data_IF_204029748023
#
_entry.id   IF_204029748023
#
_cell.length_a   1.000
_cell.length_b   1.000
_cell.length_c   1.000
_cell.angle_alpha   90.00
_cell.angle_beta   90.00
_cell.angle_gamma   90.00
#
_symmetry.space_group_name_H-M   'P 1'
#
loop_
_entity.id
_entity.type
_entity.pdbx_description
1 polymer ?
#
# COMPACT_ATOMS: atom_id res chain seq x y z
N UNK A 1 -27.11 19.09 -5.57
CA UNK A 1 -25.99 19.03 -4.89
C UNK A 1 -25.59 18.00 -4.77
N UNK A 2 -24.20 18.11 -3.61
CA UNK A 2 -23.26 16.62 -4.35
C UNK A 2 -23.09 16.42 -2.34
N UNK A 3 -24.03 15.51 -2.15
CA UNK A 3 -24.32 14.97 -0.64
C UNK A 3 -22.96 14.17 -0.46
N UNK A 4 -22.63 13.44 0.60
CA UNK A 4 -21.83 12.84 1.60
C UNK A 4 -22.41 11.69 2.79
N UNK A 5 -22.37 10.69 3.49
CA UNK A 5 -22.65 10.62 4.41
C UNK A 5 -21.55 11.25 5.52
N UNK A 6 -21.88 12.56 5.72
CA UNK A 6 -21.14 13.77 6.77
C UNK A 6 -21.79 14.78 6.94
N UNK A 7 -21.28 15.58 7.79
CA UNK A 7 -21.97 16.87 7.68
C UNK A 7 -21.24 18.04 7.19
N UNK A 8 -20.34 17.08 6.74
CA UNK A 8 -19.45 18.07 5.59
C UNK A 8 -18.19 17.17 4.87
N UNK A 9 -17.90 17.53 3.33
CA UNK A 9 -17.56 16.71 2.60
C UNK A 9 -16.09 17.11 2.09
N UNK A 10 -14.98 16.70 2.39
CA UNK A 10 -13.68 17.04 1.58
C UNK A 10 -14.22 17.78 0.00
N UNK A 11 -13.49 18.39 -0.40
CA UNK A 11 -13.86 19.26 -1.36
C UNK A 11 -15.32 20.21 -1.59
N UNK A 12 -15.95 20.05 -1.02
CA UNK A 12 -17.21 21.22 -0.48
C UNK A 12 -16.38 22.62 -0.54
N UNK A 13 -17.63 23.51 -0.88
CA UNK A 13 -16.92 25.26 -1.90
C UNK A 13 -16.95 26.12 -0.35
N UNK A 14 -17.31 25.46 0.88
CA UNK A 14 -16.79 26.04 2.47
C UNK A 14 -16.92 25.61 3.05
N UNK A 15 -15.36 25.64 4.01
CA UNK A 15 -15.00 25.33 5.47
C UNK A 15 -15.91 25.10 6.29
N UNK A 16 -15.88 23.56 6.95
CA UNK A 16 -17.02 23.16 8.02
C UNK A 16 -15.99 23.24 9.22
N UNK A 17 -16.87 23.84 10.48
CA UNK A 17 -15.83 23.54 11.67
C UNK A 17 -15.39 22.12 12.19
N UNK A 18 -16.35 21.12 12.07
CA UNK A 18 -16.06 20.03 12.00
C UNK A 18 -15.15 18.96 10.64
N UNK A 19 -14.10 18.30 10.92
CA UNK A 19 -13.20 17.72 10.19
C UNK A 19 -14.11 17.05 8.71
N UNK A 20 -14.02 17.18 8.02
CA UNK A 20 -14.39 16.71 6.45
C UNK A 20 -13.64 15.24 6.45
N UNK A 21 -13.84 13.99 6.44
CA UNK A 21 -13.47 13.12 6.32
C UNK A 21 -13.85 11.73 5.18
N UNK A 22 -14.65 12.61 4.47
CA UNK A 22 -15.55 11.36 3.29
C UNK A 22 -15.63 12.62 2.11
N UNK A 23 -15.57 12.10 1.04
CA UNK A 23 -15.75 13.10 -0.20
C UNK A 23 -17.18 13.11 -0.88
N UNK A 24 -17.53 13.71 -1.11
CA UNK A 24 -18.78 14.01 -1.77
C UNK A 24 -19.38 12.95 -2.93
N UNK A 25 -20.57 12.54 -2.95
CA UNK A 25 -20.73 11.82 -4.32
C UNK A 25 -20.64 12.01 -5.68
N UNK A 26 -20.39 13.65 -5.78
CA UNK A 26 -19.64 14.13 -7.07
C UNK A 26 -18.08 14.04 -7.17
N UNK A 27 -17.29 14.29 -5.90
CA UNK A 27 -16.03 13.75 -5.94
C UNK A 27 -15.87 12.13 -6.34
N UNK A 28 -16.64 11.57 -5.74
CA UNK A 28 -16.77 10.45 -6.19
C UNK A 28 -17.55 10.28 -7.28
N UNK A 29 -18.08 11.21 -8.05
CA UNK A 29 -18.66 10.98 -9.48
C UNK A 29 -17.12 10.60 -10.60
N UNK A 30 -16.11 11.42 -9.95
CA UNK A 30 -15.19 10.01 -10.43
C UNK A 30 -15.14 8.77 -9.63
N UNK A 31 -15.50 7.74 -10.47
CA UNK A 31 -16.37 7.16 -10.04
C UNK A 31 -16.40 6.02 -9.36
N UNK A 32 -17.80 6.41 -8.37
CA UNK A 32 -17.38 5.83 -6.37
C UNK A 32 -17.58 4.31 -6.93
N UNK A 33 -17.74 3.55 -7.83
CA UNK A 33 -16.24 2.67 -8.14
C UNK A 33 -15.92 2.84 -9.59
N UNK A 34 -14.32 3.46 -9.96
CA UNK A 34 -14.09 3.72 -11.04
C UNK A 34 -14.95 2.94 -12.44
N UNK A 35 -15.54 3.37 -13.13
CA UNK A 35 -16.14 3.06 -14.22
C UNK A 35 -14.86 2.22 -15.46
N UNK A 36 -14.93 1.01 -15.54
CA UNK A 36 -13.88 0.25 -16.16
C UNK A 36 -13.22 1.25 -17.04
N UNK A 37 -13.64 2.25 -17.99
CA UNK A 37 -13.07 3.33 -18.67
C UNK A 37 -12.51 4.29 -17.75
N UNK A 38 -12.60 4.79 -16.69
CA UNK A 38 -12.03 5.83 -15.92
C UNK A 38 -11.07 4.76 -14.88
N UNK A 39 -11.07 3.48 -14.64
CA UNK A 39 -10.07 2.80 -13.87
C UNK A 39 -8.71 2.57 -14.83
N UNK A 40 -8.56 2.50 -16.08
CA UNK A 40 -8.05 2.32 -17.35
C UNK A 40 -7.58 3.85 -17.55
N UNK A 41 -8.37 5.10 -17.51
CA UNK A 41 -7.35 5.98 -18.23
C UNK A 41 -7.27 6.58 -16.84
N UNK A 42 -6.76 6.60 -15.46
CA UNK A 42 -6.64 6.87 -14.20
C UNK A 42 -5.29 5.77 -14.16
N UNK A 43 -4.97 4.53 -14.17
CA UNK A 43 -4.15 3.30 -14.35
C UNK A 43 -2.83 3.72 -15.58
N UNK A 44 -3.72 4.27 -16.81
CA UNK A 44 -2.82 4.74 -17.89
C UNK A 44 -2.13 5.87 -17.87
N UNK A 45 -2.63 7.16 -16.97
CA UNK A 45 -2.44 8.30 -16.88
C UNK A 45 -1.20 8.39 -15.55
N UNK A 46 -1.19 7.02 -14.60
CA UNK A 46 -0.71 7.25 -13.85
C UNK A 46 0.98 6.67 -14.09
N UNK A 47 0.70 5.86 -15.15
CA UNK A 47 1.73 5.30 -15.55
C UNK A 47 2.76 5.74 -16.66
N UNK A 48 1.87 6.89 -17.13
CA UNK A 48 2.07 7.46 -18.46
C UNK A 48 2.70 9.15 -18.16
N UNK A 49 2.30 9.62 -16.87
CA UNK A 49 2.38 11.02 -16.65
C UNK A 49 2.86 11.49 -15.37
N UNK A 50 2.68 10.37 -14.70
CA UNK A 50 2.74 10.27 -12.66
C UNK A 50 3.57 8.86 -12.46
N UNK A 51 4.83 9.37 -13.34
CA UNK A 51 6.08 8.19 -12.42
C UNK A 51 6.35 8.15 -11.62
N UNK A 52 6.68 9.32 -10.73
CA UNK A 52 6.87 9.70 -9.59
C UNK A 52 6.04 9.11 -8.25
N UNK A 53 4.95 8.65 -8.43
CA UNK A 53 4.29 7.85 -7.37
C UNK A 53 4.43 6.69 -7.79
N UNK A 54 5.35 5.83 -8.86
CA UNK A 54 5.23 4.64 -8.75
C UNK A 54 6.78 4.08 -7.80
N UNK A 55 7.04 5.03 -7.23
CA UNK A 55 8.66 4.37 -6.07
C UNK A 55 7.54 4.62 -4.48
N UNK A 56 7.67 3.63 -4.36
CA UNK A 56 6.99 3.21 -2.78
C UNK A 56 8.38 4.00 -1.60
N UNK A 57 8.43 4.60 -1.20
CA UNK A 57 9.18 5.91 -0.12
C UNK A 57 9.64 4.25 0.84
N UNK A 58 11.24 4.79 1.13
CA UNK A 58 11.47 3.80 2.31
C UNK A 58 11.26 4.17 3.67
N UNK A 59 10.20 3.27 4.03
CA UNK A 59 10.16 3.20 5.77
C UNK A 59 10.43 4.09 6.50
N UNK A 60 12.06 4.39 6.22
CA UNK A 60 13.55 5.59 6.84
C UNK A 60 12.81 6.87 5.85
N UNK A 61 12.29 6.90 5.01
CA UNK A 61 11.79 8.04 4.35
C UNK A 61 11.06 9.07 4.71
N UNK A 62 10.11 8.09 5.36
CA UNK A 62 9.23 8.59 6.20
C UNK A 62 9.41 9.51 7.81
N UNK A 63 9.14 10.53 7.47
CA UNK A 63 9.35 11.75 9.10
C UNK A 63 8.25 11.92 9.68
N UNK A 64 6.96 11.22 9.26
CA UNK A 64 5.99 11.48 10.82
C UNK A 64 6.07 9.98 11.56
N UNK A 65 5.53 10.34 12.42
CA UNK A 65 5.73 9.09 13.63
C UNK A 65 4.41 7.74 13.28
N UNK A 66 5.07 6.71 13.21
CA UNK A 66 4.79 5.39 12.83
C UNK A 66 2.94 5.16 13.25
N UNK A 67 2.09 5.02 12.31
CA UNK A 67 0.60 4.72 12.83
C UNK A 67 0.52 3.07 11.94
N UNK A 68 -0.03 2.21 13.39
CA UNK A 68 -0.22 0.64 12.86
C UNK A 68 -1.70 0.80 12.37
N UNK A 69 -1.88 0.03 11.12
CA UNK A 69 -2.89 0.07 10.62
C UNK A 69 -3.40 1.10 9.65
N UNK A 70 -2.51 1.84 8.95
CA UNK A 70 -2.47 2.56 7.79
C UNK A 70 -2.17 1.95 6.59
N UNK A 71 -1.45 0.38 6.29
CA UNK A 71 -1.34 -0.09 5.26
C UNK A 71 -0.11 0.20 4.96
N UNK A 72 0.80 0.35 5.60
CA UNK A 72 1.92 1.37 5.48
C UNK A 72 2.89 0.79 6.81
N UNK A 73 3.87 -0.29 6.34
CA UNK A 73 4.74 -0.79 7.17
C UNK A 73 5.82 0.34 7.68
N UNK A 74 5.78 1.08 8.95
CA UNK A 74 6.42 2.00 9.13
C UNK A 74 8.16 1.60 10.30
N UNK A 75 9.03 2.33 10.54
CA UNK A 75 9.75 1.64 11.14
C UNK A 75 9.31 1.64 12.78
N UNK A 76 9.98 0.35 12.84
CA UNK A 76 9.37 0.10 14.24
C UNK A 76 8.40 -1.45 14.08
N UNK A 77 7.58 -1.33 12.83
CA UNK A 77 6.92 -2.53 12.87
C UNK A 77 7.13 -3.41 11.73
N UNK A 78 6.80 -5.11 11.59
CA UNK A 78 6.83 -5.63 11.12
C UNK A 78 6.12 -5.73 9.62
N UNK A 79 4.95 -5.51 9.80
CA UNK A 79 3.93 -5.64 8.79
C UNK A 79 3.03 -4.37 9.33
N UNK A 80 2.27 -4.00 8.20
CA UNK A 80 1.00 -3.46 8.12
C UNK A 80 -0.10 -4.20 7.60
N UNK A 81 -1.40 -4.82 7.86
CA UNK A 81 -2.37 -4.75 6.79
C UNK A 81 -3.66 -4.11 7.00
N UNK A 82 -3.79 -2.98 7.78
CA UNK A 82 -4.54 -2.22 7.88
C UNK A 82 -5.30 -2.51 9.07
N UNK A 83 -6.25 -1.70 9.73
CA UNK A 83 -7.43 -2.03 11.65
C UNK A 83 -7.52 -3.71 11.26
N UNK A 84 -7.84 -3.88 12.18
CA UNK A 84 -8.15 -6.01 12.13
C UNK A 84 -9.33 -6.09 11.85
N UNK A 85 -10.55 -4.66 11.69
CA UNK A 85 -11.94 -5.60 10.92
C UNK A 85 -11.28 -5.67 9.44
N UNK A 86 -10.40 -5.17 8.71
CA UNK A 86 -10.15 -5.26 7.50
C UNK A 86 -8.72 -6.04 7.23
N UNK A 87 -8.21 -6.27 8.05
CA UNK A 87 -6.83 -7.32 7.61
C UNK A 87 -7.17 -8.94 7.26
N UNK A 88 -6.82 -9.06 6.02
CA UNK A 88 -6.86 -10.71 5.68
C UNK A 88 -5.67 -11.51 5.70
N UNK A 89 -4.35 -10.97 6.12
CA UNK A 89 -3.03 -11.04 6.03
C UNK A 89 -2.80 -12.37 7.48
N UNK A 90 -2.70 -13.60 7.70
CA UNK A 90 -2.87 -14.57 8.46
C UNK A 90 -1.36 -14.07 9.22
N UNK A 91 -0.20 -13.65 8.25
CA UNK A 91 1.12 -13.46 8.89
C UNK A 91 1.19 -12.07 10.09
N UNK A 92 0.44 -11.53 9.56
CA UNK A 92 0.72 -10.08 10.40
C UNK A 92 -0.76 -10.00 11.75
N UNK A 93 0.08 -9.56 13.17
CA UNK A 93 -0.70 -9.05 14.15
C UNK A 93 -1.72 -7.92 13.64
N UNK A 94 -2.92 -7.77 13.12
CA UNK A 94 -3.44 -5.82 12.79
C UNK A 94 -2.91 -5.19 13.94
N UNK A 95 -3.33 -5.82 15.43
CA UNK A 95 -2.95 -4.77 16.18
C UNK A 95 -2.26 -4.31 17.05
N UNK A 96 -1.44 -4.85 17.01
CA UNK A 96 0.20 -4.72 17.00
C UNK A 96 1.45 -4.20 16.05
N UNK A 97 1.19 -4.44 14.88
CA UNK A 97 1.63 -4.41 13.46
C UNK A 97 2.99 -5.10 13.76
N UNK A 98 2.80 -6.55 14.01
CA UNK A 98 4.05 -7.82 14.27
C UNK A 98 3.63 -8.32 14.11
N UNK A 99 4.69 -9.69 13.37
CA UNK A 99 4.68 -10.57 12.63
C UNK A 99 4.06 -11.93 13.50
N UNK A 100 3.06 -12.65 13.72
CA UNK A 100 2.51 -13.62 14.17
C UNK A 100 3.49 -14.90 14.31
N UNK A 101 2.93 -15.23 15.68
CA UNK A 101 4.39 -16.45 15.87
C UNK A 101 4.14 -17.42 14.96
N UNK A 102 5.32 -17.65 14.73
CA UNK A 102 6.11 -18.51 13.45
C UNK A 102 6.20 -18.07 12.08
N UNK A 103 5.88 -16.89 12.36
CA UNK A 103 6.24 -15.74 10.78
C UNK A 103 7.41 -15.61 10.60
N UNK A 104 7.82 -15.67 9.06
CA UNK A 104 9.45 -14.57 9.10
C UNK A 104 8.87 -13.32 8.62
N UNK A 105 7.84 -13.47 7.30
CA UNK A 105 7.33 -12.28 7.16
C UNK A 105 6.35 -12.21 6.95
N UNK A 106 5.82 -10.88 6.59
CA UNK A 106 4.01 -10.94 6.02
C UNK A 106 3.75 -10.30 4.52
N UNK A 107 4.99 -9.57 4.55
CA UNK A 107 4.72 -9.14 2.53
C UNK A 107 5.94 -9.20 1.86
N UNK A 108 5.39 -8.85 0.59
CA UNK A 108 6.83 -8.50 -0.30
C UNK A 108 6.42 -10.16 -1.39
N UNK A 109 7.69 -9.60 -2.32
CA UNK A 109 7.91 -10.75 -3.30
C UNK A 109 8.79 -12.15 -3.13
N UNK A 110 9.37 -12.06 -1.93
CA UNK A 110 10.18 -12.74 -1.00
C UNK A 110 9.29 -13.64 -0.01
N UNK A 111 8.10 -13.09 0.48
CA UNK A 111 7.61 -14.04 1.37
C UNK A 111 6.71 -14.75 0.54
N UNK A 112 6.39 -16.34 1.65
CA UNK A 112 5.62 -16.88 0.84
C UNK A 112 4.72 -17.80 1.82
N UNK A 113 3.65 -18.07 2.23
CA UNK A 113 2.90 -18.78 3.54
C UNK A 113 3.33 -17.79 5.10
N UNK A 114 4.46 -16.90 5.09
CA UNK A 114 5.00 -16.47 6.38
C UNK A 114 5.98 -17.25 6.25
N UNK A 115 6.92 -17.33 5.27
CA UNK A 115 8.24 -17.89 5.26
C UNK A 115 8.72 -17.15 4.38
N UNK A 116 10.29 -17.20 4.39
CA UNK A 116 10.87 -16.49 3.45
C UNK A 116 11.44 -17.19 2.61
N UNK A 117 11.32 -16.84 0.83
CA UNK A 117 11.64 -17.77 -0.37
C UNK A 117 13.36 -17.75 0.04
N UNK A 118 13.83 -19.16 -0.72
CA UNK A 118 15.40 -19.46 -0.53
C UNK A 118 16.18 -18.17 -1.40
N UNK A 119 17.13 -18.25 -0.67
CA UNK A 119 18.51 -17.48 -1.21
C UNK A 119 18.45 -18.24 -2.91
N UNK A 120 18.71 -17.28 -3.99
CA UNK A 120 18.04 -16.99 -4.89
C UNK A 120 16.96 -17.32 -6.06
N UNK A 121 16.32 -17.38 -5.23
CA UNK A 121 14.92 -17.20 -6.23
C UNK A 121 14.36 -16.01 -6.87
N UNK A 122 13.82 -16.17 -7.53
CA UNK A 122 13.64 -14.94 -8.53
C UNK A 122 12.51 -14.61 -8.06
N UNK A 123 12.48 -13.21 -7.77
CA UNK A 123 10.89 -12.71 -7.32
C UNK A 123 10.92 -11.54 -8.02
N UNK A 124 11.24 -11.06 -9.40
CA UNK A 124 11.24 -10.03 -10.45
C UNK A 124 12.21 -10.33 -11.61
N UNK A 125 11.48 -10.42 -12.40
CA UNK A 125 11.75 -10.65 -14.02
C UNK A 125 12.84 -9.35 -14.29
N UNK A 126 14.00 -9.70 -15.06
CA UNK A 126 14.54 -8.24 -15.61
C UNK A 126 13.48 -7.74 -16.82
N UNK A 127 14.04 -6.53 -17.14
CA UNK A 127 13.22 -6.17 -18.43
C UNK A 127 14.86 -6.20 -19.39
N UNK A 128 14.24 -6.25 -20.55
CA UNK A 128 16.05 -6.24 -21.17
C UNK A 128 17.10 -7.38 -20.96
N UNK A 129 18.33 -6.88 -21.29
CA UNK A 129 19.57 -7.87 -20.35
C UNK A 129 19.69 -7.64 -19.33
N UNK A 130 18.99 -6.70 -18.38
CA UNK A 130 19.18 -6.70 -16.55
C UNK A 130 18.85 -8.00 -16.41
N UNK A 131 20.25 -8.55 -15.31
CA UNK A 131 19.72 -9.74 -14.46
C UNK A 131 18.73 -9.73 -13.62
N UNK A 132 17.99 -10.51 -13.26
CA UNK A 132 16.63 -11.19 -12.33
C UNK A 132 17.26 -10.74 -10.95
N UNK A 133 16.23 -9.98 -10.60
CA UNK A 133 16.29 -9.88 -8.95
C UNK A 133 15.70 -10.95 -8.09
N UNK A 134 16.36 -11.25 -7.08
CA UNK A 134 16.58 -12.58 -6.38
C UNK A 134 16.42 -12.50 -4.63
N UNK A 135 15.70 -13.10 -3.98
CA UNK A 135 15.71 -13.22 -2.86
C UNK A 135 17.02 -13.62 -2.01
N UNK A 136 17.09 -13.12 -0.93
CA UNK A 136 18.15 -13.62 -0.20
C UNK A 136 18.22 -14.25 0.79
N UNK A 137 17.34 -14.70 0.66
CA UNK A 137 16.61 -15.77 2.09
C UNK A 137 16.79 -14.87 3.24
N UNK A 138 16.74 -13.66 3.42
CA UNK A 138 16.95 -13.49 5.03
C UNK A 138 15.84 -12.07 4.88
N UNK A 139 15.18 -11.86 3.64
CA UNK A 139 14.08 -10.85 3.71
C UNK A 139 13.11 -11.25 3.00
N UNK A 140 11.56 -10.62 3.73
CA UNK A 140 10.14 -10.53 2.33
C UNK A 140 10.54 -9.45 1.49
N UNK A 141 11.69 -8.39 1.44
CA UNK A 141 11.45 -7.82 0.65
C UNK A 141 12.16 -8.13 -0.72
N UNK A 142 11.76 -7.90 -1.94
CA UNK A 142 12.74 -8.28 -3.58
C UNK A 142 13.30 -7.49 -3.42
N UNK A 143 14.89 -7.36 -3.34
CA UNK A 143 15.92 -6.28 -3.75
C UNK A 143 15.54 -5.43 -4.93
N UNK A 144 16.12 -4.51 -5.43
CA UNK A 144 16.31 -3.87 -6.55
C UNK A 144 17.97 -3.46 -6.68
N UNK A 145 18.21 -4.79 -7.67
CA UNK A 145 19.25 -4.88 -8.75
C UNK A 145 19.36 -3.60 -9.65
N UNK A 146 20.01 -2.45 -9.10
CA UNK A 146 20.01 -1.18 -9.60
C UNK A 146 21.85 -1.61 -10.60
#
# INVERSE_FOLDING_TARGET
SCPCDANSCIMSATLSNEPSSRFSDCSFSLPSRFSDCSFNQYSSDIIHYHECLLNEPSRTDIVSPPVCGNYYPEVGEDCDCGPPANCQNPCCDAATCGLTTGSQCAEGLCCDQCRLKKAGTICRKARGDNPDDRCTGQSGVCPRNT
#
